data_IF_996660206005
#
_entry.id   IF_996660206005
#
_cell.length_a   1.000
_cell.length_b   1.000
_cell.length_c   1.000
_cell.angle_alpha   90.00
_cell.angle_beta   90.00
_cell.angle_gamma   90.00
#
_symmetry.space_group_name_H-M   'P 1'
#
loop_
_entity.id
_entity.type
_entity.pdbx_description
1 polymer ?
#
# COMPACT_ATOMS: atom_id res chain seq x y z
N UNK A 1 21.34 2.43 -12.83
CA UNK A 1 20.95 1.46 -11.69
C UNK A 1 19.84 0.76 -12.51
N UNK A 2 20.26 -0.65 -12.24
CA UNK A 2 19.31 -2.33 -12.55
C UNK A 2 18.75 -2.48 -11.41
N UNK A 3 17.17 -2.40 -11.53
CA UNK A 3 16.19 -2.75 -10.73
C UNK A 3 15.60 -4.12 -10.66
N UNK A 4 15.33 -5.06 -10.51
CA UNK A 4 14.04 -6.57 -11.03
C UNK A 4 12.55 -5.67 -11.33
N UNK A 5 12.02 -4.57 -10.07
CA UNK A 5 11.13 -4.04 -10.12
C UNK A 5 10.83 -2.56 -9.66
N UNK A 6 10.56 -1.41 -10.15
CA UNK A 6 10.26 -0.29 -9.76
C UNK A 6 8.63 -0.23 -9.50
N UNK A 7 8.13 -0.03 -8.06
CA UNK A 7 6.78 0.61 -7.73
C UNK A 7 7.21 1.87 -7.60
N UNK A 8 5.62 2.53 -8.59
CA UNK A 8 5.52 3.97 -8.47
C UNK A 8 4.19 4.14 -7.30
N UNK A 9 4.16 5.15 -6.40
CA UNK A 9 3.58 5.40 -5.04
C UNK A 9 4.05 4.37 -3.89
N UNK A 10 4.12 5.24 -2.92
CA UNK A 10 4.49 5.17 -1.51
C UNK A 10 3.37 4.49 -0.35
N UNK A 11 1.69 4.38 -1.12
CA UNK A 11 0.53 4.32 -0.25
C UNK A 11 0.33 2.79 0.26
N UNK A 12 -1.09 2.07 0.71
CA UNK A 12 -0.61 1.00 0.74
C UNK A 12 -0.49 -0.08 -0.31
N UNK A 13 -1.00 0.08 -1.17
CA UNK A 13 -0.69 -0.73 -2.28
C UNK A 13 0.37 -1.31 -2.28
N UNK A 14 1.50 0.29 -2.76
CA UNK A 14 2.42 -0.08 -3.22
C UNK A 14 3.23 -0.46 -2.17
N UNK A 15 3.58 -0.02 -0.97
CA UNK A 15 4.23 -0.91 -0.03
C UNK A 15 3.81 -2.05 0.26
N UNK A 16 2.49 -2.28 0.02
CA UNK A 16 2.19 -4.35 -0.09
C UNK A 16 2.80 -5.12 -1.14
N UNK A 17 2.98 -4.54 -2.31
CA UNK A 17 3.41 -4.99 -3.68
C UNK A 17 4.53 -5.13 -2.88
N UNK A 18 5.61 -4.24 -2.83
CA UNK A 18 6.58 -4.36 -2.52
C UNK A 18 7.34 -5.08 -1.58
N UNK A 19 6.16 -5.05 -0.10
CA UNK A 19 6.71 -6.33 0.77
C UNK A 19 6.42 -7.59 0.47
N UNK A 20 5.53 -7.71 -0.22
CA UNK A 20 5.20 -9.43 -1.19
C UNK A 20 6.61 -9.72 -2.14
N UNK A 21 7.04 -8.53 -2.90
CA UNK A 21 8.42 -9.05 -3.59
C UNK A 21 9.52 -9.66 -3.05
N UNK A 22 9.83 -8.58 -2.28
CA UNK A 22 10.95 -8.01 -1.06
C UNK A 22 10.79 -9.83 -0.13
N UNK A 23 9.79 -10.55 0.29
CA UNK A 23 9.84 -11.38 0.58
C UNK A 23 10.03 -13.12 -0.75
N UNK A 24 9.86 -12.40 -1.69
CA UNK A 24 10.12 -13.17 -2.56
C UNK A 24 11.82 -13.06 -2.99
N UNK A 25 12.09 -12.48 -2.10
CA UNK A 25 13.99 -11.61 -2.94
C UNK A 25 13.70 -11.33 -4.20
N UNK A 26 12.73 -10.79 -4.61
CA UNK A 26 12.93 -9.51 -5.79
C UNK A 26 13.45 -8.50 -5.12
N UNK A 27 14.27 -7.57 -6.09
CA UNK A 27 14.89 -6.53 -5.57
C UNK A 27 13.62 -5.47 -5.63
N UNK A 28 13.57 -4.73 -5.25
CA UNK A 28 12.31 -3.33 -5.07
C UNK A 28 13.27 -2.15 -4.99
N UNK A 29 12.52 -1.54 -5.92
CA UNK A 29 12.93 0.24 -5.59
C UNK A 29 10.93 0.70 -6.03
N UNK A 30 10.90 1.25 -4.35
CA UNK A 30 9.95 2.29 -4.45
C UNK A 30 9.95 3.81 -4.46
N UNK A 31 9.50 4.15 -5.03
CA UNK A 31 9.41 5.99 -5.63
C UNK A 31 7.70 6.77 -4.81
N UNK A 32 8.09 7.41 -4.30
CA UNK A 32 7.06 8.11 -3.72
C UNK A 32 7.27 9.68 -3.74
N UNK A 33 6.67 10.38 -4.10
CA UNK A 33 6.13 12.24 -4.50
C UNK A 33 6.05 12.87 -3.02
N UNK A 34 5.60 12.33 -1.56
CA UNK A 34 5.70 13.18 -0.88
C UNK A 34 6.61 12.40 -0.31
N UNK A 35 6.72 12.90 0.60
CA UNK A 35 7.53 12.75 2.26
C UNK A 35 6.62 11.38 2.97
N UNK A 36 7.86 11.05 3.77
CA UNK A 36 7.13 9.99 4.80
C UNK A 36 6.20 10.05 5.72
N UNK A 37 5.99 11.60 5.85
CA UNK A 37 5.34 11.98 7.50
C UNK A 37 4.15 12.32 6.36
N UNK A 38 4.15 12.81 4.95
CA UNK A 38 2.91 13.89 4.82
C UNK A 38 2.00 12.11 4.01
N UNK A 39 2.85 11.04 3.54
CA UNK A 39 1.96 9.31 3.36
C UNK A 39 1.76 9.07 4.97
N UNK A 40 2.03 9.14 6.54
CA UNK A 40 1.61 8.53 6.94
C UNK A 40 0.54 9.65 7.65
N UNK A 41 0.45 10.70 7.50
CA UNK A 41 -0.55 11.76 8.19
C UNK A 41 -1.95 12.10 6.98
N UNK A 42 -1.70 11.17 6.28
CA UNK A 42 -3.35 11.34 4.95
C UNK A 42 -3.86 10.91 5.75
N UNK A 43 -5.05 11.02 6.27
CA UNK A 43 -6.09 10.63 7.04
C UNK A 43 -6.82 9.72 5.74
N UNK A 44 -7.36 8.91 5.73
CA UNK A 44 -8.15 8.19 4.54
C UNK A 44 -9.05 7.33 5.35
N UNK A 45 -9.95 6.58 4.51
CA UNK A 45 -10.59 5.48 4.81
C UNK A 45 -10.90 4.49 5.47
N UNK A 46 -11.01 4.03 6.01
CA UNK A 46 -9.99 2.59 6.87
C UNK A 46 -11.47 1.49 6.88
N UNK A 47 -11.60 0.85 6.30
CA UNK A 47 -12.85 -0.22 5.98
C UNK A 47 -11.98 -1.00 4.56
N UNK A 48 -11.18 -2.47 5.21
CA UNK A 48 -10.95 -3.34 4.96
C UNK A 48 -11.47 -4.32 4.25
N UNK A 49 -11.34 -4.95 2.85
CA UNK A 49 -12.20 -6.21 2.81
C UNK A 49 -11.46 -7.25 3.18
N UNK A 50 -12.22 -8.56 3.64
CA UNK A 50 -11.68 -9.34 4.38
C UNK A 50 -10.60 -10.19 3.35
N UNK A 51 -10.52 -10.00 1.90
CA UNK A 51 -9.28 -10.37 0.97
C UNK A 51 -7.95 -9.46 1.59
N UNK A 52 -8.05 -8.31 1.87
CA UNK A 52 -7.09 -7.60 2.14
C UNK A 52 -6.21 -7.84 3.71
N UNK A 53 -7.10 -7.81 4.63
CA UNK A 53 -7.55 -8.40 6.10
C UNK A 53 -6.38 -9.83 5.82
N UNK A 54 -6.79 -10.65 5.34
CA UNK A 54 -5.93 -12.41 5.13
C UNK A 54 -4.89 -12.01 4.24
N UNK A 55 -4.87 -10.71 3.10
CA UNK A 55 -3.25 -11.00 2.55
C UNK A 55 -2.18 -9.48 3.74
N UNK A 56 -3.08 -9.10 4.19
CA UNK A 56 -1.83 -8.10 5.64
C UNK A 56 -1.32 -9.45 6.67
N UNK A 57 -2.33 -10.12 6.90
CA UNK A 57 -1.92 -11.47 7.71
C UNK A 57 -0.90 -12.09 7.20
N UNK A 58 -1.07 -12.92 6.11
CA UNK A 58 -0.30 -13.38 5.03
C UNK A 58 1.26 -13.28 5.26
N UNK A 59 1.08 -11.74 5.24
CA UNK A 59 2.47 -11.11 4.57
C UNK A 59 3.14 -10.66 5.88
N UNK A 60 2.79 -11.05 7.35
CA UNK A 60 3.26 -10.37 8.73
C UNK A 60 2.86 -9.48 9.17
N UNK A 61 1.65 -8.28 8.65
CA UNK A 61 1.05 -6.90 9.43
C UNK A 61 0.23 -6.72 9.32
N UNK A 62 -0.08 -8.34 10.20
CA UNK A 62 -1.96 -8.22 10.69
C UNK A 62 -1.32 -8.37 12.47
N UNK A 63 -0.62 -8.29 12.90
CA UNK A 63 -1.05 -8.56 14.56
C UNK A 63 -1.45 -7.09 15.23
N UNK A 64 -0.97 -6.12 15.27
CA UNK A 64 -1.30 -4.56 15.21
C UNK A 64 -3.05 -4.69 14.73
N UNK A 65 -3.44 -4.92 13.73
CA UNK A 65 -4.65 -4.58 12.88
C UNK A 65 -5.74 -6.15 13.73
N UNK A 66 -5.18 -6.64 14.03
CA UNK A 66 -5.62 -7.86 14.76
C UNK A 66 -6.46 -7.33 16.22
N UNK A 67 -5.78 -7.04 16.80
CA UNK A 67 -5.60 -6.26 18.06
C UNK A 67 -6.15 -5.06 18.45
N UNK A 68 -6.29 -4.15 17.56
CA UNK A 68 -6.63 -2.43 17.45
C UNK A 68 -7.87 -2.31 16.42
N UNK A 69 -8.10 -3.38 15.81
CA UNK A 69 -9.13 -2.85 14.32
C UNK A 69 -10.70 -3.88 14.78
N UNK A 70 -11.72 -3.07 13.93
CA UNK A 70 -13.05 -3.71 14.83
C UNK A 70 -13.66 -4.74 13.40
N UNK A 71 -14.43 -5.52 14.13
CA UNK A 71 -14.87 -6.33 12.86
C UNK A 71 -16.55 -6.07 12.74
N UNK A 72 -16.94 -5.33 11.28
CA UNK A 72 -18.31 -5.24 11.19
C UNK A 72 -18.63 -6.32 10.19
N UNK A 73 -19.74 -7.06 10.38
CA UNK A 73 -20.68 -8.04 9.54
C UNK A 73 -21.77 -7.84 9.15
N UNK A 74 -21.85 -6.08 8.98
CA UNK A 74 -22.82 -5.43 8.21
C UNK A 74 -22.81 -3.83 8.22
N UNK A 75 -23.19 -3.23 7.67
CA UNK A 75 -23.38 -1.68 7.63
C UNK A 75 -24.80 -1.48 7.43
N UNK A 76 -25.14 0.01 8.66
CA UNK A 76 -26.53 0.33 8.37
C UNK A 76 -26.78 1.91 7.60
N UNK A 77 -27.34 1.99 6.65
CA UNK A 77 -27.93 2.88 5.71
C UNK A 77 -29.44 3.46 6.57
N UNK A 78 -28.64 4.96 6.39
CA UNK A 78 -29.76 6.04 6.79
C UNK A 78 -30.22 6.92 5.86
N UNK A 79 -31.93 6.78 5.51
CA UNK A 79 -31.91 8.30 4.29
C UNK A 79 -33.52 8.39 4.83
N UNK A 80 -33.53 9.43 4.47
CA UNK A 80 -34.51 10.18 4.64
C UNK A 80 -35.95 9.81 6.13
N UNK A 81 -35.34 9.58 7.57
CA UNK A 81 -35.93 9.25 8.44
C UNK A 81 -35.98 7.17 8.09
N UNK A 82 -35.24 6.67 7.23
CA UNK A 82 -35.50 5.54 7.19
C UNK A 82 -34.08 4.54 7.13
N UNK A 83 -34.64 3.73 8.05
CA UNK A 83 -32.67 2.88 8.17
C UNK A 83 -33.17 1.07 7.64
N UNK A 84 -31.97 0.72 7.12
CA UNK A 84 -31.84 -0.05 6.35
C UNK A 84 -30.68 -0.95 6.48
N UNK A 85 -30.76 -2.18 7.04
CA UNK A 85 -29.26 -2.66 7.42
C UNK A 85 -28.84 -3.88 6.21
N UNK A 86 -27.72 -3.34 6.02
CA UNK A 86 -27.00 -4.76 4.89
C UNK A 86 -26.07 -5.62 5.73
N UNK A 87 -26.64 -6.68 5.50
CA UNK A 87 -25.97 -7.62 6.41
C UNK A 87 -25.15 -8.84 5.74
N UNK A 88 -23.75 -8.51 5.97
CA UNK A 88 -22.60 -8.88 4.88
C UNK A 88 -22.82 -10.57 5.31
N UNK A 89 -22.35 -10.69 6.45
CA UNK A 89 -22.33 -12.25 7.15
C UNK A 89 -23.62 -12.94 6.88
N UNK A 90 -24.60 -12.83 6.78
CA UNK A 90 -26.13 -13.53 6.46
C UNK A 90 -26.81 -13.66 5.22
N UNK A 91 -26.26 -12.24 4.11
CA UNK A 91 -26.13 -12.36 2.48
C UNK A 91 -25.39 -12.95 2.14
N UNK A 92 -23.91 -13.34 2.22
CA UNK A 92 -22.70 -13.68 1.96
C UNK A 92 -21.77 -14.17 2.12
N UNK A 93 -21.93 -14.25 3.86
CA UNK A 93 -20.32 -14.79 4.21
C UNK A 93 -19.46 -13.95 4.66
N UNK A 94 -19.54 -12.87 4.36
CA UNK A 94 -18.43 -12.03 4.56
C UNK A 94 -18.60 -11.38 5.67
N UNK A 95 -17.72 -10.33 6.19
CA UNK A 95 -16.98 -9.07 6.72
C UNK A 95 -16.03 -8.43 6.38
N UNK A 96 -16.17 -7.36 7.39
CA UNK A 96 -14.64 -6.10 6.89
C UNK A 96 -14.08 -5.73 8.46
N UNK A 97 -13.16 -5.25 8.23
CA UNK A 97 -11.92 -4.94 9.04
C UNK A 97 -12.43 -3.44 9.05
N UNK A 98 -12.86 -2.77 10.42
CA UNK A 98 -12.00 -1.41 10.48
C UNK A 98 -10.84 -0.90 10.95
N UNK A 99 -10.12 -0.74 10.18
CA UNK A 99 -8.69 -0.17 11.02
C UNK A 99 -7.81 0.88 9.74
N UNK A 100 -7.79 1.91 10.55
CA UNK A 100 -7.21 3.42 9.45
C UNK A 100 -5.85 2.82 8.51
N UNK A 101 -6.62 3.32 7.39
CA UNK A 101 -5.38 3.03 6.26
C UNK A 101 -4.32 4.03 6.62
N UNK A 102 -4.31 5.14 7.16
CA UNK A 102 -2.84 5.53 7.77
C UNK A 102 -1.97 3.99 8.36
N UNK A 103 -2.60 3.61 9.52
CA UNK A 103 -2.36 2.45 10.60
C UNK A 103 -1.45 1.39 9.53
N UNK A 104 -2.50 1.04 8.74
CA UNK A 104 -2.12 0.01 7.30
C UNK A 104 -0.31 0.22 6.82
N UNK A 105 -0.25 1.36 6.83
CA UNK A 105 0.36 2.18 5.75
C UNK A 105 1.63 2.06 6.91
N UNK A 106 1.38 2.76 7.89
CA UNK A 106 2.45 2.66 8.89
C UNK A 106 2.92 1.29 9.30
N UNK A 107 2.18 0.17 9.53
CA UNK A 107 2.48 -1.21 9.74
C UNK A 107 3.16 -2.03 8.71
N UNK A 108 2.89 -1.31 7.35
CA UNK A 108 3.92 -1.87 6.60
C UNK A 108 5.18 -1.48 6.13
N UNK A 109 5.34 0.03 6.46
CA UNK A 109 6.75 0.55 6.12
C UNK A 109 7.52 0.61 7.32
N UNK A 110 7.00 -0.32 8.69
CA UNK A 110 7.58 -1.12 9.55
C UNK A 110 8.09 -2.26 9.59
N UNK A 111 7.30 -2.92 8.89
CA UNK A 111 7.99 -4.44 8.13
C UNK A 111 8.60 -4.05 7.64
N UNK A 112 8.57 -3.07 6.41
CA UNK A 112 9.46 -3.33 5.06
C UNK A 112 11.24 -2.81 5.59
N UNK A 113 10.87 -2.09 6.72
CA UNK A 113 12.34 -2.42 7.41
C UNK A 113 13.52 -3.57 7.75
N UNK A 114 12.32 -4.68 7.81
CA UNK A 114 13.21 -5.56 7.40
C UNK A 114 13.50 -6.55 6.48
N UNK A 115 13.23 -5.80 5.59
CA UNK A 115 13.84 -6.34 4.31
C UNK A 115 14.47 -4.65 3.24
N UNK A 116 15.51 -5.41 2.44
CA UNK A 116 16.36 -4.36 2.03
C UNK A 116 15.76 -3.68 0.51
N UNK A 117 14.57 -3.26 0.71
CA UNK A 117 13.42 -2.20 0.03
C UNK A 117 14.14 -0.70 0.15
N UNK A 118 14.41 -0.39 -0.87
CA UNK A 118 15.07 1.17 -1.61
C UNK A 118 13.89 1.94 -1.47
N UNK A 119 13.37 2.73 -0.14
CA UNK A 119 12.10 3.50 -0.82
C UNK A 119 13.05 4.94 -0.51
N UNK A 120 12.67 5.99 -1.89
CA UNK A 120 12.74 7.16 -2.23
C UNK A 120 11.58 8.37 -2.31
N UNK A 121 11.44 8.95 -0.82
CA UNK A 121 10.34 10.21 -0.81
C UNK A 121 10.92 11.13 -1.82
N UNK A 122 9.81 12.24 -2.06
CA UNK A 122 10.67 13.71 -2.71
C UNK A 122 10.34 13.24 -4.37
N UNK A 123 10.17 12.67 -4.72
CA UNK A 123 10.73 11.73 -6.44
C UNK A 123 9.56 12.86 -7.31
N UNK A 124 10.17 13.58 -8.32
CA UNK A 124 9.29 13.84 -9.13
C UNK A 124 9.60 13.70 -10.57
N UNK A 125 9.17 14.58 -11.59
CA UNK A 125 9.39 14.50 -12.85
C UNK A 125 9.54 12.96 -13.53
N UNK A 126 8.26 12.21 -12.74
CA UNK A 126 8.46 10.26 -13.53
C UNK A 126 8.17 9.99 -14.75
N UNK A 127 9.43 9.96 -15.39
CA UNK A 127 9.11 9.44 -16.81
C UNK A 127 9.35 7.62 -17.27
N UNK A 128 8.61 7.50 -17.77
CA UNK A 128 8.72 5.52 -18.16
C UNK A 128 8.74 5.50 -19.27
N UNK A 129 9.74 5.01 -20.27
CA UNK A 129 9.74 4.28 -21.18
C UNK A 129 10.39 2.97 -21.62
N UNK A 130 10.22 2.77 -22.92
CA UNK A 130 10.60 1.00 -23.08
C UNK A 130 9.85 0.04 -23.06
N UNK A 131 8.25 0.14 -22.24
CA UNK A 131 7.47 -0.31 -21.92
C UNK A 131 7.43 -2.01 -22.95
N UNK A 132 7.64 -1.78 -24.05
CA UNK A 132 7.75 -2.52 -24.96
C UNK A 132 8.86 -3.03 -25.82
N UNK A 133 10.02 -3.29 -25.22
CA UNK A 133 11.37 -3.50 -25.23
C UNK A 133 11.81 -4.48 -23.70
N UNK A 134 12.51 -5.58 -23.79
CA UNK A 134 13.17 -6.55 -23.02
C UNK A 134 13.61 -5.89 -22.25
N UNK A 135 14.09 -4.07 -21.82
CA UNK A 135 14.39 -3.65 -20.54
C UNK A 135 13.79 -2.59 -20.86
N UNK A 136 13.00 -1.80 -19.82
CA UNK A 136 12.22 -0.88 -19.63
C UNK A 136 13.21 0.23 -18.50
N UNK A 137 12.49 1.63 -18.65
CA UNK A 137 13.89 2.41 -18.01
C UNK A 137 12.76 3.81 -17.84
N UNK A 138 13.08 3.77 -15.94
CA UNK A 138 12.30 4.76 -15.10
C UNK A 138 13.24 5.83 -14.84
N UNK A 139 12.99 6.74 -15.22
CA UNK A 139 13.67 8.28 -15.18
C UNK A 139 12.92 9.09 -14.08
N UNK A 140 13.52 9.72 -13.09
CA UNK A 140 12.88 10.68 -11.95
C UNK A 140 14.32 11.52 -11.75
N UNK A 141 13.72 12.74 -10.88
CA UNK A 141 14.54 13.36 -10.25
C UNK A 141 14.22 13.76 -8.86
N UNK A 142 15.45 13.44 -8.12
CA UNK A 142 15.47 13.27 -6.31
C UNK A 142 15.13 15.11 -5.84
N UNK A 143 14.90 15.02 -4.62
CA UNK A 143 15.00 16.15 -3.45
C UNK A 143 15.49 17.41 -4.16
N UNK A 144 16.99 16.84 -4.32
CA UNK A 144 17.96 18.09 -4.85
C UNK A 144 17.53 18.30 -6.07
N UNK A 145 16.91 17.66 -6.86
CA UNK A 145 16.90 18.18 -8.31
C UNK A 145 17.67 17.32 -9.02
N UNK A 146 18.21 15.97 -8.90
CA UNK A 146 19.52 15.73 -9.48
C UNK A 146 18.44 14.47 -10.52
N UNK A 147 18.84 14.32 -11.45
CA UNK A 147 18.54 13.32 -12.52
C UNK A 147 18.41 12.11 -12.12
N UNK A 148 18.21 10.85 -12.26
CA UNK A 148 18.17 9.38 -12.10
C UNK A 148 17.83 8.89 -13.05
N UNK A 149 18.19 7.69 -13.89
CA UNK A 149 17.71 6.36 -14.49
C UNK A 149 17.79 5.06 -14.12
N UNK A 150 16.92 4.03 -14.15
CA UNK A 150 16.30 3.28 -13.61
C UNK A 150 16.48 1.77 -14.37
N UNK A 151 17.30 0.99 -15.12
CA UNK A 151 16.60 -0.10 -15.85
C UNK A 151 15.84 -0.82 -14.82
N UNK A 152 14.86 -1.91 -15.43
CA UNK A 152 14.05 -2.86 -14.95
C UNK A 152 13.54 -4.21 -16.06
#
# INVERSE_FOLDING_TARGET
MHQQVVIIGGGPSGTLLALILARANIDVLLLERKTKEYVLSRIRAGVLEWNTVEMLRKNGVGSRMDREGHIHEGTLLSSLNKQFRIDFKNSINKKVMVYGQTEVTFDLYEELKKYNVKILHEIDDIKISDLKEKISCVAFKDVKGKFHSVNT
#
